data_IF_062173788219
#
_entry.id   IF_062173788219
#
_cell.length_a   1.000
_cell.length_b   1.000
_cell.length_c   1.000
_cell.angle_alpha   90.00
_cell.angle_beta   90.00
_cell.angle_gamma   90.00
#
_symmetry.space_group_name_H-M   'P 1'
#
loop_
_entity.id
_entity.type
_entity.pdbx_description
1 polymer ?
#
# COMPACT_ATOMS: atom_id res chain seq x y z
N UNK A 1 -13.60 22.06 39.99
CA UNK A 1 -13.03 20.48 39.75
C UNK A 1 -11.86 20.44 38.87
N UNK A 2 -10.41 20.23 39.25
CA UNK A 2 -9.46 19.72 38.64
C UNK A 2 -9.84 19.19 37.55
N UNK A 3 -9.28 19.40 36.24
CA UNK A 3 -9.03 18.19 35.46
C UNK A 3 -8.33 16.74 35.44
N UNK A 4 -9.04 15.92 35.07
CA UNK A 4 -8.06 14.95 35.22
C UNK A 4 -7.00 14.82 34.40
N UNK A 5 -5.64 14.43 34.36
CA UNK A 5 -4.35 14.65 33.53
C UNK A 5 -4.32 13.04 33.04
N UNK A 6 -3.76 13.26 31.63
CA UNK A 6 -3.53 11.80 30.92
C UNK A 6 -2.32 12.26 30.60
N UNK A 7 -1.05 11.49 31.57
CA UNK A 7 0.02 11.65 31.00
C UNK A 7 0.85 10.86 29.75
N UNK A 8 1.11 11.22 29.01
CA UNK A 8 2.11 10.44 27.89
C UNK A 8 3.42 10.45 28.06
N UNK A 9 4.23 8.83 27.75
CA UNK A 9 5.70 8.91 28.17
C UNK A 9 6.21 8.06 27.12
N UNK A 10 7.04 8.45 26.18
CA UNK A 10 7.59 8.12 25.27
C UNK A 10 8.29 6.95 25.57
N UNK A 11 7.65 5.78 25.06
CA UNK A 11 8.58 4.18 25.47
C UNK A 11 9.74 3.46 24.13
N UNK A 12 9.47 4.17 23.50
CA UNK A 12 10.53 4.16 21.50
C UNK A 12 9.85 5.25 20.74
N UNK A 13 10.40 5.38 19.11
CA UNK A 13 9.64 5.45 18.66
C UNK A 13 8.04 5.07 17.87
N UNK A 14 7.80 3.61 18.45
CA UNK A 14 6.89 2.89 17.78
C UNK A 14 5.65 2.86 18.79
N UNK A 15 6.20 3.00 19.96
CA UNK A 15 4.65 3.10 21.38
C UNK A 15 5.02 4.45 22.45
N UNK A 16 3.52 4.93 22.58
CA UNK A 16 3.40 5.51 23.45
C UNK A 16 3.08 5.20 25.26
N UNK A 17 3.23 5.47 26.37
CA UNK A 17 2.85 4.52 27.27
C UNK A 17 1.96 5.67 28.03
N UNK A 18 0.50 5.27 28.18
CA UNK A 18 -0.46 6.14 28.82
C UNK A 18 -0.40 5.80 30.46
N UNK A 19 -0.11 7.20 31.05
CA UNK A 19 -0.84 6.98 32.37
C UNK A 19 -1.62 7.94 32.89
N UNK A 20 -2.74 7.66 34.04
CA UNK A 20 -3.95 8.39 34.47
C UNK A 20 -3.79 7.61 36.11
N UNK A 21 -4.38 8.70 36.84
CA UNK A 21 -4.55 8.56 37.71
C UNK A 21 -5.98 7.71 38.36
N UNK A 22 -6.58 8.49 37.78
CA UNK A 22 -8.01 7.32 37.45
C UNK A 22 -8.39 6.54 36.26
N UNK A 23 -8.35 5.41 36.73
CA UNK A 23 -8.98 4.02 35.99
C UNK A 23 -9.97 4.19 35.42
N UNK A 24 -11.38 5.07 35.69
CA UNK A 24 -11.99 5.48 34.53
C UNK A 24 -11.68 5.95 33.24
N UNK A 25 -10.94 7.15 33.35
CA UNK A 25 -10.20 7.66 31.91
C UNK A 25 -9.54 6.49 31.26
N UNK A 26 -8.92 5.72 31.49
CA UNK A 26 -8.01 4.80 31.14
C UNK A 26 -8.98 3.33 30.55
N UNK A 27 -10.21 3.85 31.14
CA UNK A 27 -11.25 2.23 30.79
C UNK A 27 -12.18 2.96 29.48
N UNK A 28 -12.17 3.91 30.02
CA UNK A 28 -13.08 5.17 28.74
C UNK A 28 -11.98 5.07 27.04
N UNK A 29 -10.83 5.58 27.62
CA UNK A 29 -9.84 5.66 26.42
C UNK A 29 -9.23 4.35 25.77
N UNK A 30 -9.63 3.32 26.50
CA UNK A 30 -9.16 1.89 25.95
C UNK A 30 -10.56 1.53 25.17
N UNK A 31 -11.86 1.93 25.56
CA UNK A 31 -12.81 1.43 24.98
C UNK A 31 -13.16 2.40 23.66
N UNK A 32 -12.60 3.73 23.65
CA UNK A 32 -12.47 4.79 22.36
C UNK A 32 -11.59 3.72 21.45
N UNK A 33 -10.72 3.10 21.46
CA UNK A 33 -9.64 2.69 20.45
C UNK A 33 -9.87 0.93 20.61
N UNK A 34 -10.77 0.88 20.72
CA UNK A 34 -11.36 -0.44 20.50
C UNK A 34 -12.46 -0.81 19.25
N UNK A 35 -11.84 -1.62 18.31
CA UNK A 35 -13.29 -1.53 17.33
C UNK A 35 -13.33 -2.87 16.75
N UNK A 36 -14.63 -3.03 16.25
CA UNK A 36 -15.34 -3.95 15.68
C UNK A 36 -13.95 -4.35 14.29
N UNK A 37 -13.56 -5.82 14.00
CA UNK A 37 -12.70 -5.78 12.83
C UNK A 37 -13.70 -5.89 11.76
N UNK A 38 -14.08 -5.32 10.70
CA UNK A 38 -15.14 -5.82 9.50
C UNK A 38 -15.18 -7.09 9.32
N UNK A 39 -16.04 -7.87 9.40
CA UNK A 39 -16.30 -8.91 9.20
C UNK A 39 -16.16 -10.16 9.69
N UNK A 40 -15.79 -9.64 10.87
CA UNK A 40 -15.57 -10.30 12.28
C UNK A 40 -16.62 -11.36 12.89
N UNK A 41 -17.81 -11.50 12.05
CA UNK A 41 -18.73 -12.35 12.67
C UNK A 41 -18.54 -13.95 11.66
N UNK A 42 -18.11 -13.57 10.67
CA UNK A 42 -17.61 -14.87 10.11
C UNK A 42 -16.44 -15.31 10.01
N UNK A 43 -15.64 -15.22 10.59
CA UNK A 43 -14.18 -15.30 11.10
C UNK A 43 -14.28 -16.85 11.95
N UNK A 44 -13.22 -17.47 11.77
CA UNK A 44 -13.42 -19.01 12.37
C UNK A 44 -13.29 -18.77 13.56
N UNK A 45 -12.10 -17.58 13.90
CA UNK A 45 -11.76 -17.02 15.59
C UNK A 45 -12.56 -16.72 16.39
N UNK A 46 -13.99 -15.91 15.93
CA UNK A 46 -15.10 -15.64 16.34
C UNK A 46 -15.94 -16.47 16.83
N UNK A 47 -16.28 -17.30 15.44
CA UNK A 47 -17.23 -18.37 15.81
C UNK A 47 -16.50 -19.56 16.47
N UNK A 48 -15.62 -19.93 16.64
CA UNK A 48 -14.82 -20.43 17.72
C UNK A 48 -15.02 -20.11 18.80
N UNK A 49 -15.20 -18.90 19.74
CA UNK A 49 -15.17 -17.94 20.73
C UNK A 49 -14.15 -18.01 21.35
N UNK A 50 -13.00 -17.53 20.36
CA UNK A 50 -11.06 -17.63 20.90
C UNK A 50 -10.98 -16.07 20.22
N UNK A 51 -11.93 -15.95 20.10
CA UNK A 51 -11.53 -14.40 19.57
C UNK A 51 -12.95 -13.20 19.73
N UNK A 52 -12.93 -12.32 20.32
CA UNK A 52 -14.24 -11.43 20.48
C UNK A 52 -14.46 -10.02 19.38
N UNK A 53 -14.06 -10.94 18.61
CA UNK A 53 -13.76 -9.27 16.90
C UNK A 53 -13.76 -8.51 17.09
N UNK A 54 -12.92 -7.97 18.35
CA UNK A 54 -12.27 -6.66 18.21
C UNK A 54 -11.06 -6.49 18.25
N UNK A 55 -9.94 -5.29 17.61
CA UNK A 55 -8.45 -4.94 17.81
C UNK A 55 -8.95 -4.28 18.78
N UNK A 56 -7.92 -3.82 19.84
CA UNK A 56 -7.49 -3.12 20.79
C UNK A 56 -5.94 -2.36 20.51
N UNK A 57 -6.43 -0.55 20.50
CA UNK A 57 -5.04 -0.41 19.96
C UNK A 57 -4.36 0.73 20.97
N UNK A 58 -4.81 0.19 22.21
CA UNK A 58 -4.01 -0.03 23.61
C UNK A 58 -4.01 -0.88 24.07
N UNK A 59 -2.80 -1.58 24.51
CA UNK A 59 -2.93 -2.77 25.48
C UNK A 59 -3.18 -2.38 27.07
N UNK A 60 -4.41 -3.26 27.23
CA UNK A 60 -4.67 -3.23 28.91
C UNK A 60 -3.90 -3.60 29.64
N UNK A 61 -2.78 -4.25 29.90
CA UNK A 61 -1.88 -4.57 30.81
C UNK A 61 -0.76 -3.51 30.60
N UNK A 62 -0.72 -2.92 29.77
CA UNK A 62 0.86 -2.32 29.51
C UNK A 62 0.58 -0.58 29.80
N UNK A 63 -0.39 -0.47 29.21
CA UNK A 63 -1.25 1.08 28.55
C UNK A 63 -0.83 1.38 27.50
N UNK A 64 -0.01 0.44 26.34
CA UNK A 64 0.58 1.36 25.64
C UNK A 64 -0.26 1.11 24.51
N UNK A 65 0.19 2.65 23.48
CA UNK A 65 -0.27 2.83 22.41
C UNK A 65 0.43 3.20 21.34
N UNK A 66 0.06 2.81 19.92
CA UNK A 66 1.04 3.28 18.84
C UNK A 66 1.34 4.63 18.59
N UNK A 67 2.69 5.05 18.72
CA UNK A 67 3.36 6.65 18.50
C UNK A 67 2.39 7.30 17.73
N UNK A 68 1.88 6.77 16.39
CA UNK A 68 1.32 7.60 15.67
C UNK A 68 -0.18 8.12 15.97
N UNK A 69 -0.56 7.21 16.89
CA UNK A 69 -2.14 7.78 17.56
C UNK A 69 -2.24 9.18 18.37
N UNK A 70 -0.99 9.82 18.34
CA UNK A 70 -0.78 11.15 19.46
C UNK A 70 -1.90 12.00 19.53
N UNK A 71 -2.42 12.33 17.58
CA UNK A 71 -3.61 13.21 18.10
C UNK A 71 -5.06 12.48 17.88
N UNK A 72 -4.57 11.55 17.72
CA UNK A 72 -6.46 10.57 18.37
C UNK A 72 -6.26 11.07 20.12
N UNK A 73 -5.24 11.00 20.80
CA UNK A 73 -5.57 11.17 22.19
C UNK A 73 -5.50 12.44 22.47
N UNK A 74 -4.92 12.80 21.89
CA UNK A 74 -5.63 15.01 22.11
C UNK A 74 -7.03 15.15 21.62
N UNK A 75 -7.50 14.31 20.66
CA UNK A 75 -8.64 14.85 20.17
C UNK A 75 -9.96 13.89 20.92
N UNK A 76 -9.10 12.64 21.69
CA UNK A 76 -10.05 11.73 22.76
C UNK A 76 -9.92 12.77 24.46
N UNK A 77 -8.90 13.62 24.36
CA UNK A 77 -8.79 15.01 25.77
C UNK A 77 -10.05 15.69 25.78
N UNK A 78 -9.61 16.45 24.52
CA UNK A 78 -10.80 17.61 23.98
C UNK A 78 -12.18 17.05 23.87
N UNK A 79 -12.36 15.88 23.38
CA UNK A 79 -13.84 15.64 23.09
C UNK A 79 -14.94 16.24 24.36
N UNK A 80 -16.16 17.01 23.60
CA UNK A 80 -17.25 17.73 24.44
C UNK A 80 -17.55 16.76 25.47
N UNK A 81 -17.47 16.85 26.93
CA UNK A 81 -17.95 16.49 28.60
C UNK A 81 -16.68 15.62 28.64
N UNK A 82 -15.46 15.62 28.50
CA UNK A 82 -14.24 15.04 28.58
C UNK A 82 -13.46 15.97 29.52
N UNK A 83 -12.87 16.79 28.86
CA UNK A 83 -12.12 18.22 28.94
C UNK A 83 -10.65 17.77 29.71
N UNK A 84 -10.17 16.08 29.18
CA UNK A 84 -9.22 16.09 29.98
C UNK A 84 -7.70 16.76 29.75
N UNK A 85 -6.79 17.20 30.45
CA UNK A 85 -5.06 17.89 30.62
C UNK A 85 -4.14 16.78 29.93
N UNK A 86 -4.19 17.12 28.82
CA UNK A 86 -2.52 16.39 28.33
C UNK A 86 -1.29 16.58 28.91
N UNK A 87 -1.02 15.98 29.61
CA UNK A 87 1.16 16.32 29.88
C UNK A 87 1.63 15.23 29.50
N UNK A 88 2.90 15.84 28.44
CA UNK A 88 3.96 14.79 27.81
C UNK A 88 5.44 14.56 28.72
N UNK A 89 5.41 13.31 29.24
CA UNK A 89 6.68 13.38 30.54
C UNK A 89 7.47 13.55 29.15
N UNK A 90 7.91 13.22 28.84
CA UNK A 90 9.23 13.75 27.36
C UNK A 90 8.94 14.48 26.35
N UNK A 91 10.11 15.14 25.89
CA UNK A 91 10.46 16.63 25.22
C UNK A 91 11.23 15.97 23.82
N UNK A 92 11.01 15.32 23.14
CA UNK A 92 9.47 15.91 22.58
C UNK A 92 9.07 13.92 22.81
N UNK A 93 7.77 14.09 23.20
CA UNK A 93 6.98 12.17 22.97
C UNK A 93 6.83 12.22 21.81
N UNK A 94 6.63 12.55 20.96
CA UNK A 94 5.90 12.42 19.80
C UNK A 94 6.35 13.22 18.81
N UNK A 95 7.74 13.19 17.65
CA UNK A 95 7.65 14.46 16.75
C UNK A 95 7.47 15.62 16.87
N UNK A 96 7.39 16.34 18.49
CA UNK A 96 6.92 17.37 18.88
C UNK A 96 7.99 17.89 19.73
N UNK A 97 8.57 19.26 19.54
CA UNK A 97 7.44 20.13 19.04
C UNK A 97 7.89 19.75 17.41
N UNK A 98 6.98 19.74 16.52
CA UNK A 98 6.83 19.50 14.63
C UNK A 98 7.41 20.84 14.44
N UNK A 99 8.19 20.75 13.69
CA UNK A 99 9.25 21.71 13.25
C UNK A 99 8.69 23.06 12.62
N UNK A 100 8.59 24.04 12.79
CA UNK A 100 7.56 25.50 12.44
C UNK A 100 8.54 26.01 11.42
N UNK A 101 9.95 25.25 11.15
CA UNK A 101 10.35 25.67 10.03
C UNK A 101 10.23 24.78 8.93
N UNK A 102 10.06 25.09 8.03
CA UNK A 102 9.96 24.12 6.62
C UNK A 102 11.52 23.86 6.45
N UNK A 103 11.44 22.33 5.88
CA UNK A 103 12.97 21.67 5.88
C UNK A 103 13.61 22.38 4.40
N UNK A 104 14.99 22.61 4.71
CA UNK A 104 15.51 23.17 3.44
C UNK A 104 14.97 22.07 2.91
N UNK A 105 14.63 22.31 1.34
CA UNK A 105 14.28 21.49 -0.05
C UNK A 105 15.05 21.75 -0.59
N UNK A 106 16.37 22.88 -0.83
CA UNK A 106 17.56 23.27 -1.80
C UNK A 106 18.35 21.76 -2.27
N UNK A 107 18.82 20.81 -0.97
CA UNK A 107 19.16 19.39 -1.52
C UNK A 107 18.88 18.94 -3.25
N UNK A 108 17.51 18.94 -3.16
CA UNK A 108 17.16 18.49 -4.25
C UNK A 108 17.52 19.12 -5.33
N UNK A 109 18.10 20.43 -5.70
CA UNK A 109 18.72 21.17 -6.71
C UNK A 109 19.89 20.26 -7.08
N UNK A 110 20.42 19.78 -5.53
CA UNK A 110 21.91 19.62 -5.87
C UNK A 110 22.25 18.20 -6.43
N UNK A 111 20.87 17.40 -6.70
CA UNK A 111 20.55 16.25 -7.26
C UNK A 111 20.46 15.96 -8.84
N UNK A 112 21.69 15.32 -9.31
CA UNK A 112 21.15 15.01 -10.59
C UNK A 112 20.36 13.98 -11.09
N UNK A 113 19.04 14.39 -11.02
CA UNK A 113 17.95 13.56 -11.25
C UNK A 113 17.85 13.00 -12.42
N UNK A 114 17.75 11.59 -13.07
CA UNK A 114 17.16 11.23 -14.40
C UNK A 114 16.09 10.30 -14.03
N UNK A 115 15.14 10.03 -15.08
CA UNK A 115 14.48 8.96 -15.51
C UNK A 115 14.71 8.73 -17.22
N UNK A 116 15.17 7.25 -17.23
CA UNK A 116 15.38 6.97 -18.59
C UNK A 116 16.07 7.28 -19.24
N UNK A 117 17.27 7.79 -18.57
CA UNK A 117 18.68 8.39 -19.18
C UNK A 117 18.20 9.71 -19.68
N UNK A 118 17.10 10.68 -19.31
CA UNK A 118 16.52 11.84 -19.32
C UNK A 118 16.31 12.67 -17.89
N UNK A 119 16.94 13.92 -17.83
CA UNK A 119 16.73 14.45 -16.79
C UNK A 119 15.33 14.85 -16.62
N UNK A 120 15.04 14.58 -14.87
CA UNK A 120 14.16 15.12 -14.92
C UNK A 120 13.67 15.88 -13.83
N UNK A 121 12.93 16.81 -13.45
CA UNK A 121 12.40 17.04 -11.85
C UNK A 121 11.22 17.08 -11.50
N UNK A 122 11.08 16.77 -10.29
CA UNK A 122 10.32 16.61 -8.86
C UNK A 122 9.16 17.51 -9.30
N UNK A 123 7.98 17.19 -9.59
CA UNK A 123 6.41 17.69 -9.39
C UNK A 123 6.31 18.11 -8.01
N UNK A 124 5.47 19.52 -7.96
CA UNK A 124 5.44 20.45 -7.09
C UNK A 124 4.98 19.75 -6.14
N UNK A 125 3.62 18.70 -6.09
CA UNK A 125 2.82 17.42 -4.65
C UNK A 125 4.17 16.72 -4.80
N UNK A 126 5.23 16.36 -5.05
CA UNK A 126 6.26 15.15 -4.43
C UNK A 126 6.80 16.53 -4.26
N UNK A 127 7.57 17.77 -4.10
CA UNK A 127 8.16 18.39 -3.11
C UNK A 127 7.21 18.55 -2.28
N UNK A 128 6.43 18.95 -2.21
CA UNK A 128 5.67 18.82 -1.12
C UNK A 128 5.12 18.03 0.08
N UNK A 129 4.83 16.96 -0.86
CA UNK A 129 4.62 15.51 0.32
C UNK A 129 5.99 14.89 0.40
N UNK A 130 7.14 15.72 0.40
CA UNK A 130 8.69 15.26 0.97
C UNK A 130 8.80 16.05 2.14
N UNK A 131 8.22 17.41 2.15
CA UNK A 131 8.59 18.71 3.26
C UNK A 131 7.29 18.26 4.10
N UNK A 132 6.50 17.88 3.72
CA UNK A 132 5.14 17.50 4.96
C UNK A 132 6.21 16.33 5.77
N UNK A 133 6.23 15.06 4.70
CA UNK A 133 6.91 13.85 5.80
C UNK A 133 8.13 14.28 6.58
N UNK A 134 9.13 14.95 5.78
CA UNK A 134 10.41 15.60 6.92
C UNK A 134 10.04 16.43 8.16
N UNK A 135 9.35 17.37 7.89
CA UNK A 135 8.31 18.38 8.80
C UNK A 135 8.26 17.52 10.05
N UNK A 136 7.39 16.64 9.94
CA UNK A 136 6.36 15.71 10.64
C UNK A 136 7.53 14.20 11.02
N UNK A 137 8.45 14.46 10.09
CA UNK A 137 9.15 12.90 10.90
C UNK A 137 8.46 11.62 10.63
N UNK A 138 7.08 11.78 10.67
CA UNK A 138 6.38 10.98 10.51
C UNK A 138 5.00 11.39 9.32
N UNK A 139 4.77 10.01 8.72
CA UNK A 139 3.88 10.35 7.63
C UNK A 139 2.90 9.31 7.02
N UNK A 140 1.51 9.15 6.70
CA UNK A 140 1.75 8.03 5.75
C UNK A 140 1.26 8.61 4.27
N UNK A 141 1.72 8.75 3.50
CA UNK A 141 1.45 9.37 2.20
C UNK A 141 0.32 8.57 1.28
N UNK A 142 -0.81 9.46 1.17
CA UNK A 142 -1.81 8.92 -0.11
C UNK A 142 -1.55 9.19 -1.16
N UNK A 143 -0.87 8.49 -2.39
CA UNK A 143 -0.55 8.51 -3.28
C UNK A 143 -0.86 7.62 -4.51
N UNK A 144 -1.66 7.98 -5.13
CA UNK A 144 -2.03 7.09 -6.30
C UNK A 144 -1.03 6.64 -6.96
N UNK A 145 -1.69 5.59 -7.89
CA UNK A 145 -0.64 5.00 -9.14
C UNK A 145 -0.03 5.88 -10.02
N UNK A 146 0.98 5.64 -10.52
CA UNK A 146 1.69 7.16 -11.86
C UNK A 146 1.77 8.49 -11.03
N UNK A 147 1.85 8.72 -9.35
CA UNK A 147 2.15 10.15 -8.70
C UNK A 147 3.59 9.65 -8.72
N UNK A 148 4.68 8.82 -9.34
CA UNK A 148 5.90 8.92 -9.33
C UNK A 148 6.48 8.78 -7.18
N UNK A 149 5.72 7.72 -6.74
CA UNK A 149 6.08 7.24 -5.32
C UNK A 149 7.36 7.21 -5.04
N UNK A 150 7.67 6.31 -5.70
CA UNK A 150 9.30 5.90 -5.98
C UNK A 150 10.26 6.73 -5.97
N UNK A 151 9.87 8.20 -6.41
CA UNK A 151 10.53 9.49 -6.75
C UNK A 151 10.88 9.94 -5.27
N UNK A 152 9.48 10.31 -4.46
CA UNK A 152 9.63 10.57 -3.08
C UNK A 152 10.32 9.42 -2.01
N UNK A 153 10.57 8.47 -2.08
CA UNK A 153 10.84 7.47 -1.46
C UNK A 153 12.49 8.04 -1.51
N UNK A 154 12.94 8.17 -3.04
CA UNK A 154 14.01 8.26 -3.21
C UNK A 154 14.53 9.89 -2.54
N UNK A 155 14.34 10.57 -2.54
CA UNK A 155 14.02 12.01 -2.31
C UNK A 155 14.43 11.86 -0.67
N UNK A 156 13.61 10.86 0.20
CA UNK A 156 13.40 10.99 1.46
C UNK A 156 14.87 10.55 1.95
N UNK A 157 14.81 9.30 1.11
CA UNK A 157 16.35 8.57 1.27
C UNK A 157 17.61 9.46 1.36
N UNK A 158 17.73 9.94 0.44
CA UNK A 158 18.89 11.00 -0.12
C UNK A 158 18.98 12.04 0.83
N UNK A 159 17.76 13.00 1.27
CA UNK A 159 17.78 13.50 2.57
C UNK A 159 18.28 13.25 3.78
N UNK A 160 17.90 12.09 4.22
CA UNK A 160 18.41 11.26 5.62
C UNK A 160 19.52 11.14 5.32
N UNK A 161 20.03 10.08 3.81
CA UNK A 161 21.87 9.88 4.10
C UNK A 161 22.66 11.10 4.30
N UNK A 162 22.27 12.11 3.66
CA UNK A 162 22.61 13.56 3.93
C UNK A 162 22.68 14.04 5.18
N UNK A 163 22.10 14.10 6.05
CA UNK A 163 21.68 14.64 7.33
C UNK A 163 21.85 13.67 8.69
N UNK A 164 21.76 12.64 8.67
CA UNK A 164 21.79 11.30 9.40
C UNK A 164 23.09 10.58 9.20
N UNK A 165 23.49 9.83 10.23
CA UNK A 165 24.80 8.73 10.07
C UNK A 165 23.87 7.39 10.30
N UNK A 166 22.55 7.32 10.82
CA UNK A 166 21.90 6.04 10.85
C UNK A 166 21.70 5.06 9.20
N UNK A 167 20.75 3.88 9.34
CA UNK A 167 20.76 3.15 8.17
C UNK A 167 19.50 3.46 8.11
N UNK A 168 18.57 3.18 6.78
CA UNK A 168 17.30 3.04 6.19
C UNK A 168 16.94 2.11 5.84
N UNK A 169 15.16 1.39 6.48
CA UNK A 169 15.06 0.22 6.28
C UNK A 169 13.48 0.50 4.97
N UNK A 170 13.68 -0.01 3.67
CA UNK A 170 12.46 0.21 3.11
C UNK A 170 11.86 -1.37 3.20
N UNK A 171 10.48 -1.45 3.43
CA UNK A 171 9.65 -2.64 3.18
C UNK A 171 8.95 -2.65 2.51
N UNK A 172 8.71 -3.80 1.98
CA UNK A 172 8.01 -4.10 0.54
C UNK A 172 7.52 -5.58 0.74
N UNK A 173 6.10 -5.54 0.27
CA UNK A 173 5.02 -6.37 0.14
C UNK A 173 5.66 -7.85 -0.68
N UNK A 174 6.49 -7.57 -1.88
CA UNK A 174 6.99 -8.68 -3.14
C UNK A 174 8.39 -8.48 -3.20
N UNK A 175 9.16 -9.77 -3.88
CA UNK A 175 10.28 -9.98 -4.21
C UNK A 175 10.32 -8.76 -5.11
N UNK A 176 9.63 -8.95 -6.81
CA UNK A 176 9.29 -7.85 -7.70
C UNK A 176 9.70 -6.56 -7.55
N UNK A 177 8.84 -6.23 -6.01
CA UNK A 177 9.07 -4.46 -5.35
C UNK A 177 10.00 -4.48 -5.28
N UNK A 178 11.03 -5.41 -4.51
CA UNK A 178 12.12 -4.90 -4.29
C UNK A 178 13.36 -4.60 -5.32
N UNK A 179 12.95 -5.34 -5.99
CA UNK A 179 13.70 -5.37 -7.49
C UNK A 179 12.97 -4.04 -8.35
N UNK A 180 11.72 -3.47 -8.19
CA UNK A 180 11.46 -2.24 -8.97
C UNK A 180 12.34 -1.15 -7.61
N UNK A 181 11.49 -0.87 -6.85
CA UNK A 181 12.64 0.39 -5.92
C UNK A 181 13.63 0.19 -5.91
N UNK A 182 14.48 -0.75 -6.24
CA UNK A 182 16.13 -0.54 -6.48
C UNK A 182 16.27 -0.35 -7.63
N UNK A 183 15.49 -0.35 -8.73
CA UNK A 183 15.88 -0.21 -10.23
C UNK A 183 15.07 1.25 -10.61
N UNK A 184 14.17 1.34 -9.83
CA UNK A 184 14.02 2.70 -10.19
C UNK A 184 14.95 4.11 -8.99
N UNK A 185 15.54 3.35 -8.13
CA UNK A 185 16.51 4.05 -7.46
C UNK A 185 18.29 4.11 -8.65
N UNK A 186 18.30 3.41 -8.99
CA UNK A 186 19.31 3.05 -10.03
C UNK A 186 18.76 3.99 -11.42
N UNK A 187 18.18 4.07 -11.49
CA UNK A 187 17.46 5.26 -12.96
C UNK A 187 17.59 6.48 -12.53
N UNK A 188 17.25 6.74 -11.25
CA UNK A 188 17.24 8.35 -10.58
C UNK A 188 18.71 8.63 -10.53
N UNK A 189 19.75 7.75 -9.99
CA UNK A 189 20.66 7.94 -9.67
C UNK A 189 21.39 8.08 -10.84
N UNK A 190 21.40 7.67 -12.12
CA UNK A 190 22.44 7.31 -13.03
C UNK A 190 22.88 8.55 -13.54
N UNK A 191 22.87 9.71 -13.71
CA UNK A 191 23.49 10.92 -13.67
C UNK A 191 24.53 11.28 -12.36
N UNK A 192 24.15 11.17 -11.55
CA UNK A 192 24.84 11.45 -10.19
C UNK A 192 26.19 10.67 -9.76
N UNK A 193 27.28 11.18 -10.24
CA UNK A 193 28.83 10.88 -10.06
C UNK A 193 28.93 10.51 -8.74
N UNK A 194 28.06 11.29 -7.56
CA UNK A 194 28.40 10.94 -5.79
C UNK A 194 27.37 10.28 -5.22
N UNK A 195 26.62 9.13 -5.99
CA UNK A 195 25.74 8.11 -5.51
C UNK A 195 25.74 6.98 -6.38
N UNK A 196 26.31 6.32 -5.51
CA UNK A 196 26.24 5.04 -6.07
C UNK A 196 25.60 3.84 -5.45
N UNK A 197 24.50 3.47 -5.97
CA UNK A 197 23.00 2.40 -5.44
C UNK A 197 24.06 1.21 -5.42
N UNK A 198 24.91 0.62 -5.57
CA UNK A 198 25.11 -0.76 -5.68
C UNK A 198 25.63 -0.41 -4.43
N UNK A 199 26.92 0.68 -4.27
CA UNK A 199 27.25 0.82 -2.82
C UNK A 199 26.55 1.05 -1.38
N UNK A 200 25.10 1.80 -1.47
CA UNK A 200 24.20 2.16 -0.77
C UNK A 200 23.21 1.51 -0.32
N UNK A 201 22.89 0.36 -1.22
CA UNK A 201 21.41 -0.08 -1.12
C UNK A 201 21.84 -1.88 -1.28
N UNK A 202 21.22 -2.47 -0.36
CA UNK A 202 21.59 -3.85 -0.41
C UNK A 202 19.77 -4.44 -0.32
N UNK A 203 19.86 -5.19 -1.25
CA UNK A 203 18.18 -5.83 -1.12
C UNK A 203 18.17 -7.04 -0.53
N UNK A 204 16.72 -7.82 0.06
CA UNK A 204 16.88 -8.53 1.53
C UNK A 204 15.89 -9.04 0.56
N UNK A 205 15.41 -10.26 0.04
CA UNK A 205 14.61 -11.75 -0.51
C UNK A 205 15.07 -13.41 -0.48
N UNK A 206 14.14 -13.75 0.05
CA UNK A 206 14.72 -15.57 -0.86
C UNK A 206 15.82 -16.00 -0.51
N UNK A 207 16.58 -15.97 0.87
CA UNK A 207 17.56 -16.42 1.06
C UNK A 207 19.04 -15.31 1.15
N UNK A 208 18.84 -14.06 0.60
CA UNK A 208 19.95 -13.51 0.46
C UNK A 208 20.48 -13.05 2.27
N UNK A 209 21.84 -12.82 2.07
CA UNK A 209 22.32 -12.14 3.40
C UNK A 209 21.54 -10.74 4.00
N UNK A 210 21.41 -11.06 5.36
CA UNK A 210 20.80 -10.01 5.78
C UNK A 210 22.01 -9.43 7.00
N UNK A 211 22.64 -9.61 6.39
CA UNK A 211 24.13 -8.98 7.32
C UNK A 211 24.90 -7.88 6.99
N UNK A 212 24.54 -7.46 5.45
CA UNK A 212 25.67 -6.58 4.68
C UNK A 212 25.21 -5.08 5.90
N UNK A 213 26.33 -5.15 6.47
CA UNK A 213 26.34 -3.48 7.17
C UNK A 213 27.13 -2.43 6.38
N UNK A 214 27.14 -2.63 5.04
CA UNK A 214 28.08 -1.58 4.32
C UNK A 214 26.92 -0.64 3.96
N UNK A 215 25.74 -1.15 3.74
CA UNK A 215 24.94 -0.64 2.70
C UNK A 215 24.09 0.32 3.75
N UNK A 216 23.59 1.53 3.51
CA UNK A 216 22.69 2.37 4.59
C UNK A 216 21.38 2.42 3.93
N UNK A 217 21.22 1.85 2.55
CA UNK A 217 20.21 1.58 2.67
C UNK A 217 19.90 0.22 2.37
N UNK A 218 18.42 -0.39 3.23
CA UNK A 218 18.23 -2.12 3.24
C UNK A 218 17.10 -2.04 2.24
N UNK A 219 16.61 -2.87 1.64
CA UNK A 219 15.29 -3.42 0.68
C UNK A 219 15.15 -4.11 1.32
N UNK A 220 13.62 -4.51 1.51
CA UNK A 220 13.21 -6.11 2.00
C UNK A 220 12.16 -6.56 1.85
N UNK A 221 11.72 -7.65 1.59
CA UNK A 221 10.25 -8.13 1.75
C UNK A 221 9.78 -8.33 3.37
N UNK A 222 9.17 -8.32 3.97
CA UNK A 222 8.71 -8.39 4.94
C UNK A 222 8.70 -9.76 5.56
N UNK A 223 8.65 -11.00 4.73
CA UNK A 223 8.54 -12.54 4.68
C UNK A 223 10.22 -12.54 5.08
N UNK A 224 10.91 -11.89 4.86
CA UNK A 224 12.72 -12.22 4.76
C UNK A 224 13.06 -11.90 6.17
N UNK A 225 12.68 -10.70 6.46
CA UNK A 225 12.78 -9.97 8.08
C UNK A 225 11.76 -9.76 9.24
N UNK A 226 11.17 -10.15 9.13
CA UNK A 226 9.36 -10.21 10.06
C UNK A 226 9.99 -11.00 11.62
N UNK A 227 10.91 -12.15 11.59
CA UNK A 227 11.11 -12.75 12.24
C UNK A 227 12.47 -12.96 13.38
N UNK A 228 13.39 -11.40 12.90
CA UNK A 228 14.45 -11.48 12.82
C UNK A 228 14.30 -10.22 14.50
N UNK A 229 15.55 -10.84 15.21
CA UNK A 229 15.33 -10.22 16.69
C UNK A 229 14.90 -8.63 16.50
N UNK A 230 14.87 -7.75 17.62
CA UNK A 230 14.66 -6.75 17.92
C UNK A 230 15.68 -5.89 17.80
N UNK A 231 16.54 -6.25 18.36
CA UNK A 231 18.14 -6.12 18.27
C UNK A 231 19.00 -5.22 16.78
N UNK A 232 18.36 -6.40 16.11
CA UNK A 232 18.43 -6.25 14.14
C UNK A 232 18.10 -4.96 13.81
N UNK A 233 16.72 -4.18 13.88
CA UNK A 233 15.79 -3.40 13.84
C UNK A 233 16.74 -2.24 14.36
N UNK A 234 17.16 -2.13 15.01
CA UNK A 234 17.42 -1.12 16.07
C UNK A 234 18.86 0.15 15.58
N UNK A 235 19.63 -0.61 14.23
CA UNK A 235 20.03 -0.07 13.32
C UNK A 235 19.66 1.23 12.40
N UNK A 236 18.20 0.92 12.37
CA UNK A 236 17.88 1.50 11.37
C UNK A 236 16.86 2.63 11.55
N UNK A 237 16.96 4.17 11.49
CA UNK A 237 17.09 4.94 12.36
C UNK A 237 15.56 6.03 11.42
N UNK A 238 15.58 5.53 10.03
CA UNK A 238 14.74 5.81 9.28
C UNK A 238 13.79 4.43 8.75
N UNK A 239 12.54 4.20 8.44
CA UNK A 239 11.97 2.98 8.01
C UNK A 239 10.58 3.67 7.24
N UNK A 240 10.60 3.16 5.70
CA UNK A 240 9.54 3.29 4.61
C UNK A 240 8.50 2.58 4.45
N UNK A 241 7.75 2.22 4.67
CA UNK A 241 6.55 0.96 4.16
C UNK A 241 5.87 1.71 3.08
N UNK A 242 6.14 0.88 1.76
CA UNK A 242 5.74 0.75 0.65
C UNK A 242 4.03 -0.10 0.65
N UNK A 243 3.48 0.03 -0.34
CA UNK A 243 2.15 -0.98 -0.55
C UNK A 243 1.76 -0.52 1.07
N UNK A 244 1.30 0.42 1.94
CA UNK A 244 1.23 0.00 3.64
C UNK A 244 -0.22 -0.27 3.67
N UNK A 245 -1.02 -0.26 2.87
CA UNK A 245 -2.36 -1.04 3.07
C UNK A 245 -1.88 -2.36 3.29
N UNK A 246 -0.91 -3.09 3.20
CA UNK A 246 -0.95 -4.54 3.30
C UNK A 246 -0.31 -4.24 5.07
N UNK A 247 0.00 -3.57 5.52
CA UNK A 247 0.57 -3.59 6.98
C UNK A 247 -0.42 -3.69 8.08
N UNK A 248 -1.65 -4.13 7.86
CA UNK A 248 -2.49 -4.42 8.74
C UNK A 248 -2.58 -5.89 9.36
N UNK A 249 -1.36 -6.81 8.63
CA UNK A 249 -1.30 -7.82 9.09
C UNK A 249 -0.23 -8.00 10.25
N UNK A 250 -0.45 -8.61 11.35
CA UNK A 250 0.29 -8.96 12.28
C UNK A 250 2.00 -8.90 12.24
N UNK A 251 2.37 -9.87 11.22
CA UNK A 251 3.69 -9.72 10.67
C UNK A 251 4.27 -8.87 10.17
N UNK A 252 3.40 -8.07 9.86
CA UNK A 252 3.87 -6.59 8.96
C UNK A 252 3.82 -5.59 9.64
N UNK A 253 3.34 -5.40 11.05
CA UNK A 253 3.07 -4.94 11.99
C UNK A 253 4.24 -4.77 12.86
N UNK A 254 4.64 -6.37 13.20
CA UNK A 254 5.73 -6.85 14.59
C UNK A 254 7.45 -6.00 13.54
N UNK A 255 7.56 -6.20 11.87
CA UNK A 255 8.44 -5.38 11.55
C UNK A 255 8.28 -3.94 12.24
N UNK A 256 7.24 -3.41 12.01
CA UNK A 256 7.58 -1.67 12.30
C UNK A 256 7.69 -1.64 13.57
N UNK A 257 6.87 -2.31 14.04
CA UNK A 257 6.89 -2.25 16.14
C UNK A 257 8.32 -2.68 16.75
N UNK A 258 9.19 -3.47 15.94
CA UNK A 258 10.42 -2.98 16.08
C UNK A 258 11.66 -2.44 15.97
N UNK A 259 11.10 -1.57 14.85
CA UNK A 259 11.98 -0.52 14.83
C UNK A 259 11.96 0.87 15.98
N UNK A 260 12.16 -0.16 16.89
CA UNK A 260 12.20 1.11 17.86
C UNK A 260 13.03 2.54 18.15
N UNK A 261 13.66 2.45 17.35
CA UNK A 261 14.85 4.22 17.10
C UNK A 261 15.01 4.33 15.88
N UNK A 262 13.23 4.22 15.10
CA UNK A 262 13.64 4.74 13.61
C UNK A 262 12.61 6.14 14.05
N UNK A 263 13.07 7.36 14.36
CA UNK A 263 12.47 8.58 14.30
C UNK A 263 12.00 9.22 13.27
N UNK A 264 12.45 8.34 12.04
CA UNK A 264 11.97 8.43 10.72
C UNK A 264 10.75 7.45 10.32
N UNK A 265 9.22 7.66 10.09
CA UNK A 265 8.27 6.83 9.51
C UNK A 265 7.78 7.02 8.85
N UNK A 266 7.78 6.27 7.43
CA UNK A 266 6.94 7.16 6.46
C UNK A 266 6.05 5.59 5.78
N UNK A 267 4.87 5.96 5.59
CA UNK A 267 4.06 4.93 4.63
C UNK A 267 3.82 5.13 3.42
N UNK A 268 3.52 4.85 2.26
CA UNK A 268 2.83 5.08 1.16
C UNK A 268 2.32 3.82 0.41
N UNK A 269 1.04 4.48 0.01
CA UNK A 269 0.01 3.83 -0.52
C UNK A 269 -0.89 4.26 -1.57
N UNK A 270 -1.10 4.06 -2.78
CA UNK A 270 -2.24 4.26 -3.80
C UNK A 270 -2.92 4.38 -2.80
N UNK A 271 -4.04 3.47 -2.14
CA UNK A 271 -5.37 3.21 -1.83
C UNK A 271 -5.33 3.32 0.08
N UNK A 272 -6.29 3.54 0.49
CA UNK A 272 -6.87 2.64 1.74
C UNK A 272 -7.90 1.70 1.24
N UNK A 273 -7.82 1.12 2.25
CA UNK A 273 -9.89 0.22 2.24
C UNK A 273 -10.87 0.51 2.87
N UNK A 274 -11.04 2.37 3.19
CA UNK A 274 -11.87 2.68 3.89
C UNK A 274 -12.62 2.38 5.52
N UNK A 275 -12.04 1.72 5.43
CA UNK A 275 -12.26 1.26 7.77
C UNK A 275 -11.72 2.21 8.39
N UNK A 276 -12.26 2.81 8.90
CA UNK A 276 -11.47 3.50 10.31
C UNK A 276 -9.93 2.66 10.79
N UNK A 277 -10.79 1.23 11.47
CA UNK A 277 -9.65 0.20 12.33
C UNK A 277 -8.41 0.30 11.36
N UNK A 278 -8.66 0.01 10.19
CA UNK A 278 -7.17 -0.44 8.94
C UNK A 278 -6.60 1.04 8.86
N UNK A 279 -7.43 2.27 8.65
CA UNK A 279 -6.68 3.81 8.54
C UNK A 279 -5.98 3.97 9.65
N UNK A 280 -6.60 3.77 11.36
CA UNK A 280 -5.90 4.04 12.81
C UNK A 280 -4.56 3.12 13.10
N UNK A 281 -4.56 1.52 12.45
CA UNK A 281 -3.11 0.55 12.48
C UNK A 281 -2.10 1.37 11.76
N UNK A 282 -2.41 2.00 10.30
CA UNK A 282 -1.18 2.62 9.68
C UNK A 282 -0.96 3.78 10.08
N UNK A 283 -1.61 4.54 10.26
CA UNK A 283 -1.64 5.79 11.10
C UNK A 283 -0.53 6.26 12.57
N UNK A 284 -1.54 4.91 13.36
CA UNK A 284 -0.42 4.62 14.55
C UNK A 284 0.99 3.85 14.47
N UNK A 285 1.02 3.28 12.66
CA UNK A 285 2.64 3.18 12.75
C UNK A 285 3.49 4.15 12.09
N UNK A 286 3.20 4.93 10.86
CA UNK A 286 3.60 5.80 10.15
C UNK A 286 3.14 7.07 11.14
N UNK A 287 2.38 7.48 11.44
CA UNK A 287 1.67 9.01 11.27
C UNK A 287 0.38 9.28 10.45
N UNK A 288 -0.25 10.75 10.79
CA UNK A 288 -1.54 10.99 9.81
C UNK A 288 -1.49 11.03 8.17
N UNK A 289 -2.56 10.78 8.02
CA UNK A 289 -2.61 10.52 6.65
C UNK A 289 -2.56 11.82 5.60
N UNK A 290 -1.42 12.07 4.55
CA UNK A 290 -1.64 13.22 4.10
C UNK A 290 -1.19 12.69 2.74
N UNK A 291 -2.51 13.65 1.81
CA UNK A 291 -3.13 13.54 0.20
C UNK A 291 -2.17 14.07 -0.44
N UNK A 292 -0.96 13.37 -1.11
CA UNK A 292 -0.06 13.86 -2.21
C UNK A 292 -0.54 14.42 -2.97
N UNK A 293 -1.68 13.90 -3.74
CA UNK A 293 -2.25 14.04 -4.73
C UNK A 293 -3.26 13.68 -5.31
N UNK A 294 -4.34 13.51 -6.21
CA UNK A 294 -5.31 12.64 -6.43
C UNK A 294 -5.28 12.16 -7.82
N UNK A 295 -6.01 10.79 -8.08
CA UNK A 295 -6.03 10.40 -9.28
C UNK A 295 -6.88 11.38 -10.62
N UNK A 296 -7.78 12.81 -10.10
CA UNK A 296 -8.28 13.51 -10.76
C UNK A 296 -7.04 14.63 -11.23
N UNK A 297 -6.60 15.17 -9.97
CA UNK A 297 -5.60 15.96 -10.60
C UNK A 297 -4.42 15.95 -11.19
N UNK A 298 -3.98 14.61 -11.47
CA UNK A 298 -3.08 14.02 -12.48
C UNK A 298 -3.79 13.36 -13.78
N UNK A 299 -5.19 13.48 -13.87
CA UNK A 299 -5.89 13.46 -15.35
C UNK A 299 -5.67 14.75 -15.81
N UNK A 300 -6.69 15.91 -15.15
CA UNK A 300 -6.51 17.48 -15.50
C UNK A 300 -5.12 17.80 -15.63
N UNK A 301 -4.21 17.25 -15.34
CA UNK A 301 -2.54 18.07 -15.46
C UNK A 301 -2.42 17.51 -16.74
N UNK A 302 -2.83 16.33 -17.20
CA UNK A 302 -2.87 15.28 -18.61
C UNK A 302 -1.57 14.61 -18.17
N UNK A 303 -1.30 14.14 -16.90
CA UNK A 303 -0.02 13.26 -16.36
C UNK A 303 -0.32 11.62 -16.53
N UNK A 304 -1.87 11.36 -15.93
CA UNK A 304 -2.78 10.39 -16.43
C UNK A 304 -3.38 10.29 -17.49
N UNK A 305 -3.67 9.31 -18.27
CA UNK A 305 -4.88 8.87 -19.40
C UNK A 305 -5.84 9.30 -18.91
N UNK A 306 -6.93 9.98 -19.67
CA UNK A 306 -8.80 9.39 -19.59
C UNK A 306 -9.10 8.58 -19.43
N UNK A 307 -10.07 8.59 -18.34
CA UNK A 307 -10.57 7.07 -17.92
C UNK A 307 -12.17 6.92 -17.73
N UNK A 308 -13.20 6.59 -19.15
CA UNK A 308 -14.55 6.26 -19.11
C UNK A 308 -14.61 4.77 -18.46
N UNK A 309 -15.68 5.14 -17.52
CA UNK A 309 -16.40 3.79 -16.90
C UNK A 309 -17.54 3.63 -17.81
N UNK A 310 -17.76 2.35 -18.39
CA UNK A 310 -19.19 1.73 -18.91
C UNK A 310 -19.03 0.84 -17.96
N UNK A 311 -20.64 0.67 -17.65
CA UNK A 311 -21.17 -0.09 -16.28
C UNK A 311 -22.25 -0.90 -17.25
N UNK A 312 -21.60 -1.69 -17.71
CA UNK A 312 -22.60 -2.73 -18.61
C UNK A 312 -23.54 -3.64 -17.72
N UNK A 313 -24.98 -3.74 -17.56
CA UNK A 313 -26.50 -4.32 -16.34
C UNK A 313 -26.20 -5.35 -17.60
N UNK A 314 -26.03 -6.91 -17.40
CA UNK A 314 -26.15 -8.27 -18.15
C UNK A 314 -27.89 -8.82 -17.13
N UNK A 315 -29.33 -7.89 -18.28
CA UNK A 315 -30.34 -8.95 -17.66
C UNK A 315 -29.99 -10.38 -17.52
N UNK A 316 -30.86 -11.06 -17.10
CA UNK A 316 -31.05 -12.95 -16.81
C UNK A 316 -32.67 -12.75 -16.54
N UNK A 317 -33.16 -13.54 -17.33
CA UNK A 317 -34.15 -14.98 -17.57
C UNK A 317 -35.20 -14.01 -15.79
N UNK A 318 -36.24 -14.15 -15.41
CA UNK A 318 -36.63 -13.88 -14.54
C UNK A 318 -36.88 -15.42 -13.95
N UNK A 319 -36.96 -16.51 -14.10
CA UNK A 319 -36.97 -17.89 -13.91
C UNK A 319 -35.96 -17.76 -13.23
N UNK A 320 -34.77 -17.57 -13.66
CA UNK A 320 -32.91 -18.10 -13.56
C UNK A 320 -32.46 -16.93 -11.94
N UNK A 321 -33.41 -16.04 -12.40
CA UNK A 321 -33.08 -15.06 -11.15
C UNK A 321 -33.99 -15.62 -9.91
N UNK A 322 -35.08 -16.00 -10.03
CA UNK A 322 -36.04 -17.00 -9.00
C UNK A 322 -35.18 -18.04 -8.59
N UNK A 323 -34.89 -18.80 -9.20
CA UNK A 323 -33.90 -20.10 -9.13
C UNK A 323 -32.47 -20.06 -8.18
N UNK A 324 -32.05 -18.48 -8.10
CA UNK A 324 -30.55 -18.18 -7.88
C UNK A 324 -31.00 -17.45 -6.50
N UNK A 325 -32.36 -17.44 -6.23
CA UNK A 325 -32.74 -16.08 -4.95
C UNK A 325 -32.48 -17.23 -3.80
N UNK A 326 -32.01 -16.33 -2.73
CA UNK A 326 -31.22 -17.08 -2.04
C UNK A 326 -30.06 -17.74 -1.70
N UNK A 327 -29.20 -18.40 -2.93
CA UNK A 327 -28.11 -18.91 -3.11
C UNK A 327 -27.25 -18.15 -2.22
N UNK A 328 -26.13 -18.98 -2.04
CA UNK A 328 -25.27 -18.87 -1.25
C UNK A 328 -24.22 -17.79 -1.97
N UNK A 329 -22.99 -16.91 -1.49
CA UNK A 329 -22.46 -16.21 -2.65
C UNK A 329 -21.35 -16.83 -3.48
N UNK A 330 -21.06 -17.76 -3.10
CA UNK A 330 -20.12 -18.75 -3.63
C UNK A 330 -21.29 -19.73 -5.16
N UNK A 331 -22.22 -19.81 -4.76
CA UNK A 331 -23.12 -20.24 -5.51
C UNK A 331 -23.09 -19.57 -6.89
N UNK A 332 -23.82 -17.92 -6.58
CA UNK A 332 -23.76 -17.33 -7.34
C UNK A 332 -22.80 -16.90 -8.69
N UNK A 333 -21.74 -17.00 -7.72
CA UNK A 333 -19.70 -16.86 -8.41
C UNK A 333 -19.69 -17.82 -9.27
N UNK A 334 -20.19 -18.86 -8.91
CA UNK A 334 -19.98 -20.19 -9.82
C UNK A 334 -20.73 -20.08 -10.87
N UNK A 335 -22.12 -19.73 -10.58
CA UNK A 335 -22.63 -19.90 -11.96
C UNK A 335 -22.44 -18.68 -12.86
N UNK A 336 -22.41 -17.19 -12.01
CA UNK A 336 -21.40 -16.61 -12.94
C UNK A 336 -20.58 -16.91 -14.34
N UNK A 337 -19.16 -16.87 -13.24
CA UNK A 337 -18.40 -17.56 -14.37
C UNK A 337 -18.48 -18.74 -15.01
N UNK A 338 -19.62 -19.66 -15.14
CA UNK A 338 -19.35 -20.55 -15.59
C UNK A 338 -20.82 -20.69 -16.94
N UNK A 339 -21.36 -19.85 -16.79
CA UNK A 339 -22.50 -18.85 -17.75
C UNK A 339 -22.00 -18.88 -19.12
N UNK A 340 -22.35 -19.59 -19.79
CA UNK A 340 -21.97 -19.75 -21.30
C UNK A 340 -22.63 -17.98 -21.96
N UNK A 341 -23.60 -17.82 -21.75
CA UNK A 341 -23.72 -16.88 -22.76
C UNK A 341 -22.83 -15.53 -22.28
N UNK A 342 -22.77 -15.79 -20.72
CA UNK A 342 -22.18 -14.06 -20.37
C UNK A 342 -20.47 -14.32 -21.26
N UNK A 343 -20.28 -15.68 -20.84
CA UNK A 343 -18.81 -15.83 -21.25
C UNK A 343 -18.76 -15.12 -22.79
N UNK A 344 -19.44 -15.44 -23.56
CA UNK A 344 -19.88 -15.33 -24.93
C UNK A 344 -19.89 -13.32 -25.11
N UNK A 345 -20.93 -13.21 -24.36
CA UNK A 345 -20.95 -11.58 -24.70
C UNK A 345 -19.68 -11.01 -23.65
N UNK A 346 -18.75 -11.51 -22.66
CA UNK A 346 -17.33 -10.82 -22.83
C UNK A 346 -16.27 -11.17 -23.71
N UNK A 347 -16.21 -12.25 -24.33
CA UNK A 347 -15.38 -12.38 -25.62
C UNK A 347 -15.92 -11.68 -27.20
N UNK A 348 -16.98 -11.83 -27.09
CA UNK A 348 -17.69 -10.25 -27.97
C UNK A 348 -17.30 -8.94 -27.82
N UNK A 349 -17.33 -8.81 -26.51
CA UNK A 349 -16.93 -7.29 -25.93
C UNK A 349 -15.38 -7.58 -26.18
N UNK A 350 -14.83 -8.20 -25.74
CA UNK A 350 -13.21 -8.13 -25.98
C UNK A 350 -12.88 -7.55 -27.86
N UNK A 351 -13.24 -8.51 -28.01
CA UNK A 351 -12.71 -8.73 -29.98
C UNK A 351 -13.14 -7.27 -30.33
N UNK A 352 -14.22 -7.28 -29.98
CA UNK A 352 -15.09 -5.72 -30.58
C UNK A 352 -14.28 -4.55 -29.82
N UNK A 353 -13.62 -4.45 -29.08
CA UNK A 353 -12.20 -2.96 -28.66
C UNK A 353 -11.75 -2.67 -29.78
N UNK A 354 -10.59 -1.84 -29.82
CA UNK A 354 -9.97 -1.11 -30.92
C UNK A 354 -8.74 -0.79 -29.34
N UNK A 355 -7.80 -1.62 -30.04
CA UNK A 355 -6.25 -1.42 -28.69
C UNK A 355 -6.69 -2.54 -27.73
N UNK A 356 -5.05 -2.22 -27.17
CA UNK A 356 -4.70 -3.39 -26.14
C UNK A 356 -5.64 -3.57 -24.97
N UNK A 357 -6.15 -4.75 -25.02
CA UNK A 357 -7.52 -5.33 -24.28
C UNK A 357 -7.39 -6.08 -23.06
N UNK A 358 -7.34 -5.51 -21.93
CA UNK A 358 -6.79 -6.17 -20.98
C UNK A 358 -8.60 -6.85 -20.04
N UNK A 359 -8.15 -8.52 -20.05
CA UNK A 359 -9.44 -8.81 -19.17
C UNK A 359 -9.16 -9.79 -18.18
N UNK A 360 -9.70 -9.18 -16.94
CA UNK A 360 -9.51 -9.72 -15.93
C UNK A 360 -10.21 -10.73 -15.47
N UNK A 361 -9.79 -11.64 -14.64
CA UNK A 361 -10.34 -12.60 -14.30
C UNK A 361 -10.07 -13.18 -12.99
N UNK A 362 -10.99 -13.60 -12.08
CA UNK A 362 -10.61 -14.15 -10.45
C UNK A 362 -10.08 -15.99 -10.80
N UNK A 363 -10.81 -16.57 -11.18
CA UNK A 363 -10.52 -18.17 -10.84
C UNK A 363 -10.25 -18.59 -12.54
N UNK A 364 -8.68 -18.90 -12.09
CA UNK A 364 -7.92 -19.55 -12.97
C UNK A 364 -8.54 -20.91 -14.06
N UNK A 365 -8.80 -21.72 -13.49
CA UNK A 365 -9.16 -22.97 -14.56
C UNK A 365 -10.96 -22.29 -14.80
N UNK A 366 -11.93 -22.47 -13.47
CA UNK A 366 -13.37 -22.47 -13.89
C UNK A 366 -13.59 -21.01 -14.63
N UNK A 367 -13.13 -20.23 -14.75
CA UNK A 367 -13.02 -18.96 -16.12
C UNK A 367 -12.00 -18.48 -16.69
N UNK A 368 -10.71 -18.18 -16.36
CA UNK A 368 -9.59 -17.26 -17.22
C UNK A 368 -9.31 -18.39 -18.15
N UNK A 369 -9.05 -19.57 -18.01
CA UNK A 369 -8.98 -20.74 -18.84
C UNK A 369 -9.55 -20.91 -20.30
N UNK A 370 -11.16 -20.93 -19.92
CA UNK A 370 -12.15 -21.24 -20.50
C UNK A 370 -12.77 -19.87 -21.55
N UNK A 371 -12.36 -18.69 -20.67
CA UNK A 371 -12.30 -17.50 -21.22
C UNK A 371 -11.75 -17.42 -22.50
N UNK A 372 -10.20 -17.49 -22.43
CA UNK A 372 -9.45 -17.06 -23.11
C UNK A 372 -9.25 -18.11 -24.14
N UNK A 373 -9.89 -19.59 -23.90
CA UNK A 373 -10.16 -20.48 -24.94
C UNK A 373 -11.57 -19.89 -25.76
N UNK A 374 -12.11 -19.36 -25.53
CA UNK A 374 -13.31 -18.68 -26.31
C UNK A 374 -12.86 -17.10 -26.62
N UNK A 375 -12.33 -16.31 -26.30
CA UNK A 375 -11.73 -15.91 -27.11
C UNK A 375 -10.76 -15.17 -28.17
N UNK A 376 -9.59 -16.55 -28.14
CA UNK A 376 -8.86 -17.31 -29.10
C UNK A 376 -9.24 -18.05 -30.21
N UNK A 377 -10.32 -19.06 -30.07
CA UNK A 377 -10.96 -19.42 -31.06
C UNK A 377 -11.47 -18.38 -32.10
N UNK A 378 -12.25 -17.08 -32.01
CA UNK A 378 -13.11 -16.57 -32.49
C UNK A 378 -11.84 -14.79 -32.74
N UNK A 379 -10.73 -14.98 -32.58
CA UNK A 379 -9.76 -13.80 -32.98
C UNK A 379 -8.96 -14.39 -34.31
N UNK A 380 -9.09 -13.31 -34.95
CA UNK A 380 -8.09 -13.45 -36.01
C UNK A 380 -6.79 -14.33 -35.56
N UNK A 381 -6.07 -14.71 -37.12
CA UNK A 381 -4.91 -15.35 -36.73
C UNK A 381 -3.67 -14.41 -36.68
N UNK A 382 -3.79 -13.01 -37.04
CA UNK A 382 -2.91 -12.32 -36.53
C UNK A 382 -2.88 -11.24 -35.43
N UNK A 383 -3.94 -11.34 -34.49
CA UNK A 383 -4.60 -10.70 -33.16
C UNK A 383 -3.96 -11.36 -32.00
N UNK A 384 -3.14 -10.95 -31.46
CA UNK A 384 -2.46 -11.89 -30.45
C UNK A 384 -3.07 -12.22 -28.67
N UNK A 385 -3.37 -13.16 -29.11
CA UNK A 385 -4.02 -13.51 -27.23
C UNK A 385 -3.57 -13.91 -26.29
N UNK A 386 -2.99 -13.62 -25.40
CA UNK A 386 -2.33 -13.67 -24.14
C UNK A 386 -3.42 -14.67 -23.18
N UNK A 387 -2.63 -15.27 -22.31
CA UNK A 387 -3.01 -16.13 -20.97
C UNK A 387 -1.57 -15.72 -20.13
N UNK A 388 -2.28 -14.88 -18.71
CA UNK A 388 -1.50 -14.61 -18.06
C UNK A 388 -1.86 -15.06 -16.33
N UNK A 389 -1.62 -15.74 -15.45
CA UNK A 389 -1.80 -16.13 -14.38
C UNK A 389 -0.54 -16.43 -13.33
N UNK A 390 -0.90 -16.30 -12.03
CA UNK A 390 0.18 -16.95 -10.70
C UNK A 390 1.05 -17.68 -11.56
N UNK A 391 0.62 -18.63 -12.24
CA UNK A 391 1.37 -19.63 -12.81
C UNK A 391 2.80 -19.50 -13.97
N UNK A 392 2.49 -18.16 -15.01
CA UNK A 392 3.24 -17.71 -15.63
C UNK A 392 4.36 -17.31 -14.82
N UNK A 393 5.49 -17.74 -15.48
CA UNK A 393 6.97 -17.34 -15.04
C UNK A 393 7.02 -16.04 -15.46
N UNK A 394 8.70 -15.40 -14.48
CA UNK A 394 8.47 -14.20 -14.32
C UNK A 394 9.13 -13.38 -16.16
N UNK A 395 9.67 -14.14 -16.93
CA UNK A 395 9.90 -14.16 -17.69
C UNK A 395 8.72 -14.44 -19.09
N UNK A 396 8.50 -15.12 -18.55
CA UNK A 396 6.72 -15.33 -19.62
C UNK A 396 5.80 -13.83 -19.41
N UNK A 397 5.87 -13.27 -18.02
CA UNK A 397 5.19 -12.39 -17.98
C UNK A 397 5.79 -11.30 -18.72
N UNK A 398 7.12 -10.97 -18.36
CA UNK A 398 7.65 -9.61 -19.31
C UNK A 398 8.28 -10.03 -20.73
N UNK A 399 7.76 -11.12 -21.24
CA UNK A 399 7.81 -11.58 -22.69
C UNK A 399 6.17 -10.63 -23.30
N UNK A 400 5.00 -11.12 -22.42
CA UNK A 400 4.00 -10.59 -23.01
C UNK A 400 3.85 -9.25 -23.02
N UNK A 401 4.54 -8.37 -21.61
CA UNK A 401 4.31 -6.94 -21.60
C UNK A 401 5.20 -6.38 -22.65
N UNK A 402 6.48 -6.89 -23.37
CA UNK A 402 6.92 -6.72 -24.19
C UNK A 402 6.40 -6.61 -25.37
N UNK A 403 5.90 -7.57 -26.08
CA UNK A 403 4.85 -7.82 -27.40
C UNK A 403 4.13 -6.96 -26.77
N UNK A 404 3.25 -6.64 -25.93
CA UNK A 404 1.86 -5.81 -26.16
C UNK A 404 1.77 -4.02 -25.87
N UNK A 405 3.72 -3.95 -25.51
CA UNK A 405 3.89 -2.30 -25.72
C UNK A 405 3.93 -2.03 -26.98
N UNK A 406 4.47 -2.95 -28.14
CA UNK A 406 4.39 -2.88 -29.41
C UNK A 406 3.66 -3.15 -30.70
N UNK A 407 2.48 -4.00 -29.91
CA UNK A 407 1.14 -4.13 -30.69
C UNK A 407 0.34 -3.14 -30.44
N UNK A 408 -0.61 -2.58 -31.03
CA UNK A 408 -1.66 -1.95 -31.09
C UNK A 408 -3.31 -2.55 -30.61
N UNK A 409 -3.31 -4.11 -30.75
CA UNK A 409 -4.49 -4.83 -31.05
C UNK A 409 -4.69 -6.40 -30.42
N UNK A 410 -3.69 -6.18 -29.25
CA UNK A 410 -3.65 -7.54 -28.28
C UNK A 410 -4.69 -7.64 -27.43
N UNK A 411 -4.98 -8.65 -26.87
CA UNK A 411 -5.68 -8.91 -25.98
C UNK A 411 -4.82 -9.91 -25.01
N UNK A 412 -4.76 -9.58 -23.67
CA UNK A 412 -4.51 -9.91 -22.24
C UNK A 412 -4.90 -10.73 -21.45
N UNK A 413 -5.66 -11.97 -21.52
CA UNK A 413 -6.63 -12.62 -20.13
C UNK A 413 -5.70 -12.86 -19.26
N UNK A 414 -6.32 -12.23 -17.90
CA UNK A 414 -5.01 -11.99 -17.28
C UNK A 414 -6.15 -12.68 -15.74
N UNK A 415 -5.11 -13.12 -14.46
CA UNK A 415 -5.67 -13.09 -13.62
C UNK A 415 -5.35 -11.58 -12.56
N UNK A 416 -6.49 -11.37 -11.85
CA UNK A 416 -6.48 -10.21 -11.14
C UNK A 416 -5.46 -9.96 -10.36
N UNK A 417 -5.16 -10.99 -9.44
CA UNK A 417 -3.52 -10.88 -8.66
C UNK A 417 -2.86 -10.78 -9.10
N UNK A 418 -2.28 -10.83 -10.50
CA UNK A 418 -0.89 -10.52 -10.98
C UNK A 418 -0.86 -9.50 -11.42
N UNK A 419 -2.16 -8.79 -12.16
CA UNK A 419 -1.73 -7.35 -12.19
C UNK A 419 -1.90 -6.29 -11.32
N UNK A 420 -2.23 -6.38 -10.05
CA UNK A 420 -3.01 -5.28 -8.82
C UNK A 420 -1.49 -5.89 -7.91
N UNK A 421 0.01 -6.52 -8.54
CA UNK A 421 0.92 -6.64 -7.63
C UNK A 421 2.03 -6.29 -8.58
N UNK A 422 2.19 -5.68 -9.99
CA UNK A 422 3.37 -5.32 -10.01
C UNK A 422 3.42 -4.96 -11.77
N UNK A 423 2.30 -5.90 -12.58
CA UNK A 423 2.80 -5.73 -14.09
C UNK A 423 2.50 -4.29 -14.35
N UNK A 424 3.37 -3.52 -14.79
CA UNK A 424 3.02 -2.48 -15.83
C UNK A 424 3.30 -2.44 -17.43
N UNK A 425 1.86 -2.67 -17.49
CA UNK A 425 1.93 -2.33 -19.46
C UNK A 425 1.43 -0.89 -19.70
N UNK A 426 2.21 -0.49 -20.41
CA UNK A 426 2.01 1.27 -20.73
C UNK A 426 0.89 1.60 -21.66
N UNK A 427 1.02 0.54 -23.02
CA UNK A 427 -0.05 0.65 -23.79
C UNK A 427 -1.31 0.13 -23.59
N UNK A 428 -1.83 -0.08 -22.28
CA UNK A 428 -3.33 -0.86 -22.36
C UNK A 428 -4.76 0.29 -22.88
N UNK A 429 -5.15 0.17 -23.76
CA UNK A 429 -6.51 1.05 -24.17
C UNK A 429 -7.99 0.60 -23.36
N UNK A 430 -8.03 -0.85 -23.14
CA UNK A 430 -9.11 -0.90 -22.59
C UNK A 430 -9.14 -2.24 -21.35
N UNK A 431 -9.70 -2.03 -20.27
CA UNK A 431 -10.08 -3.16 -19.23
C UNK A 431 -11.22 -3.50 -19.16
N UNK A 432 -11.35 -4.78 -19.17
CA UNK A 432 -12.35 -5.41 -18.82
C UNK A 432 -12.58 -6.35 -17.60
N UNK A 433 -13.28 -5.88 -16.24
CA UNK A 433 -13.90 -6.71 -15.35
C UNK A 433 -14.23 -8.26 -15.66
N UNK A 434 -13.89 -9.30 -16.00
CA UNK A 434 -14.70 -10.04 -16.40
C UNK A 434 -15.30 -10.97 -15.08
N UNK A 435 -14.84 -10.82 -13.88
CA UNK A 435 -14.66 -11.63 -13.04
C UNK A 435 -15.38 -10.20 -11.53
N UNK A 436 -17.18 -10.75 -11.29
CA UNK A 436 -16.73 -9.68 -9.98
C UNK A 436 -16.10 -9.85 -9.01
N UNK A 437 -15.68 -8.49 -8.40
CA UNK A 437 -14.85 -8.31 -7.26
C UNK A 437 -15.54 -7.44 -6.24
N UNK A 438 -15.76 -7.63 -4.73
CA UNK A 438 -15.97 -6.53 -3.81
C UNK A 438 -14.79 -6.31 -3.38
N UNK A 439 -13.34 -6.09 -3.57
CA UNK A 439 -12.81 -5.49 -2.99
C UNK A 439 -12.40 -4.24 -3.57
N UNK A 440 -12.34 -3.13 -2.98
CA UNK A 440 -12.41 -1.83 -3.50
C UNK A 440 -10.36 -1.61 -3.95
N UNK A 441 -9.81 -2.03 -2.80
CA UNK A 441 -8.57 -1.68 -3.22
C UNK A 441 -8.09 -2.56 -4.46
N UNK A 442 -8.66 -4.07 -4.82
CA UNK A 442 -7.95 -4.64 -5.53
C UNK A 442 -8.64 -4.33 -7.31
N UNK A 443 -10.18 -3.58 -6.81
CA UNK A 443 -10.56 -2.97 -8.62
C UNK A 443 -9.77 -1.66 -8.34
N UNK A 444 -9.15 -0.75 -7.83
CA UNK A 444 -8.60 0.27 -7.94
C UNK A 444 -6.79 0.29 -8.05
N UNK A 445 -6.43 -0.98 -8.24
CA UNK A 445 -4.86 -0.92 -8.69
C UNK A 445 -5.11 -1.73 -9.59
N UNK A 446 -6.18 -2.24 -10.24
CA UNK A 446 -5.79 -3.15 -11.65
C UNK A 446 -6.12 -2.20 -12.41
#
# INVERSE_FOLDING_TARGET
>A
LMSEKIRLKKKNHAYLQVQCEDRGVLAEMSEFFTFYVPGYKFMPAYKNRVWDGKIRLIDNRTNEIYAGLYDYIEAFAAAEGRGYEIEDLDDPVYGLPRSTQDPDMSFVEDIPLSAKGESIRPRDYQLEAVAHALTNKRSMLLSPTASGKSLIIYLLCRWYLDNHDGRILIVVPTTSLVEQMYGDFSDYSTHDSDFNIEKAAHRIYGGQDKNNQDARIVISTWQSIYKLPTQWFREFGCVIGDEAHNFKAKSLTSVLTKCHDAEYRFGTTGTLDGTQTHKLVLEGLFGPVYHVTTTKELMDEGSLASLDINVLLLKYPDSLCKELKGAKYQEEIDFLVSNESRNKFIRNLALDQSGNTLVLFQYVEKHGKPLHDLIREKASDDRHVFFVSGGTDVEGRERVRQITEREKDAIIVASMGVFSTGINIRNIHNVIFASPSKSQIRVLQS
#
